data_IF_945573201113
#
_entry.id   IF_945573201113
#
_cell.length_a   1.000
_cell.length_b   1.000
_cell.length_c   1.000
_cell.angle_alpha   90.00
_cell.angle_beta   90.00
_cell.angle_gamma   90.00
#
_symmetry.space_group_name_H-M   'P 1'
#
loop_
_entity.id
_entity.type
_entity.pdbx_description
1 polymer ?
#
# COMPACT_ATOMS: atom_id res chain seq x y z
N UNK A 1 18.12 -5.37 16.62
CA UNK A 1 17.27 -5.41 16.65
C UNK A 1 16.54 -3.55 16.37
N UNK A 2 16.87 -3.24 17.64
CA UNK A 2 16.97 -1.70 17.88
C UNK A 2 18.02 -0.39 16.85
N UNK A 3 19.33 -0.77 16.81
CA UNK A 3 20.06 -0.68 16.25
C UNK A 3 19.74 -0.28 14.72
N UNK A 4 19.02 -1.42 14.00
CA UNK A 4 18.42 -1.83 13.00
C UNK A 4 16.83 -1.02 12.66
N UNK A 5 15.81 -0.98 13.60
CA UNK A 5 15.29 0.30 13.92
C UNK A 5 15.21 1.61 14.14
N UNK A 6 16.63 2.08 14.13
CA UNK A 6 17.32 3.18 14.27
C UNK A 6 17.45 3.97 13.15
N UNK A 7 18.07 2.93 12.37
CA UNK A 7 18.93 2.66 10.93
C UNK A 7 17.78 3.01 9.81
N UNK A 8 16.19 1.97 10.02
CA UNK A 8 15.27 2.00 9.14
C UNK A 8 14.60 3.64 9.19
N UNK A 9 14.24 3.80 10.63
CA UNK A 9 13.84 5.22 11.02
C UNK A 9 13.88 6.73 10.06
N UNK A 10 15.84 6.68 10.67
CA UNK A 10 16.30 7.04 10.10
C UNK A 10 16.69 7.04 8.42
N UNK A 11 16.30 6.51 7.84
CA UNK A 11 16.14 6.00 6.33
C UNK A 11 14.84 6.76 5.57
N UNK A 12 14.13 6.58 6.01
CA UNK A 12 12.10 6.79 5.52
C UNK A 12 12.05 7.66 6.07
N UNK A 13 11.98 8.66 7.49
CA UNK A 13 12.02 9.91 8.27
C UNK A 13 12.69 11.24 7.92
N UNK A 14 14.50 10.87 7.61
CA UNK A 14 15.59 11.84 8.15
C UNK A 14 15.60 12.38 9.67
N UNK A 15 14.99 11.36 10.18
CA UNK A 15 14.92 11.49 11.80
C UNK A 15 15.52 10.19 12.39
N UNK A 16 15.89 11.37 13.71
CA UNK A 16 16.53 10.56 14.90
C UNK A 16 15.24 9.42 15.50
N UNK A 17 15.16 8.24 15.53
CA UNK A 17 14.62 7.32 16.41
C UNK A 17 14.57 7.38 17.71
N UNK A 18 13.83 7.74 18.59
CA UNK A 18 13.77 8.07 20.39
C UNK A 18 13.02 7.37 20.21
N UNK A 19 14.37 7.38 21.80
CA UNK A 19 14.29 6.10 22.58
C UNK A 19 13.97 6.14 24.03
N UNK A 20 14.14 7.51 24.52
CA UNK A 20 14.20 8.32 25.80
C UNK A 20 12.36 7.87 26.04
N UNK A 21 12.00 7.34 26.91
CA UNK A 21 10.68 7.58 27.57
C UNK A 21 10.02 8.57 27.59
N UNK A 22 10.48 9.81 28.16
CA UNK A 22 10.23 10.77 28.51
C UNK A 22 9.50 12.10 27.24
N UNK A 23 10.04 11.53 26.38
CA UNK A 23 10.37 12.55 24.71
C UNK A 23 9.20 11.53 24.01
N UNK A 24 8.84 10.10 24.17
CA UNK A 24 7.97 9.43 23.54
C UNK A 24 6.43 9.86 23.30
N UNK A 25 5.44 9.66 22.54
CA UNK A 25 3.89 10.14 22.82
C UNK A 25 3.74 9.21 23.40
N UNK A 26 2.48 8.72 24.40
CA UNK A 26 1.58 8.04 24.54
C UNK A 26 0.24 7.78 23.72
N UNK A 27 0.02 8.13 23.06
CA UNK A 27 -1.05 8.00 22.10
C UNK A 27 -0.62 8.73 20.75
N UNK A 28 -1.04 7.80 19.70
CA UNK A 28 -1.14 7.95 18.26
C UNK A 28 -1.91 7.76 17.66
N UNK A 29 -2.34 8.37 16.21
CA UNK A 29 -3.73 7.85 15.42
C UNK A 29 -3.25 8.49 14.20
N UNK A 30 -3.64 8.12 13.29
CA UNK A 30 -3.29 8.35 11.79
C UNK A 30 -4.33 9.43 11.61
N UNK A 31 -4.43 10.26 10.61
CA UNK A 31 -5.65 11.42 10.35
C UNK A 31 -6.29 10.62 9.98
N UNK A 32 -7.63 11.11 10.18
CA UNK A 32 -9.19 10.49 9.49
C UNK A 32 -9.23 9.86 8.23
N UNK A 33 -8.21 10.83 7.35
CA UNK A 33 -8.39 10.39 5.93
C UNK A 33 -7.60 9.25 5.30
N UNK A 34 -6.43 9.20 6.68
CA UNK A 34 -5.38 7.82 6.53
C UNK A 34 -5.85 6.71 7.38
N UNK A 35 -6.81 6.51 7.74
CA UNK A 35 -7.69 5.37 8.17
C UNK A 35 -7.21 4.69 7.25
N UNK A 36 -6.58 2.92 7.37
CA UNK A 36 -6.86 2.15 6.65
C UNK A 36 -8.31 1.73 6.47
N UNK A 37 -8.31 1.37 5.13
CA UNK A 37 -9.55 0.38 4.80
C UNK A 37 -10.10 -0.77 5.25
N UNK A 38 -11.17 -1.23 5.46
CA UNK A 38 -10.98 -2.56 5.75
C UNK A 38 -11.49 -3.31 4.08
N UNK A 39 -11.05 -4.24 4.22
CA UNK A 39 -10.55 -4.93 2.61
C UNK A 39 -11.43 -6.50 2.94
N UNK A 40 -11.11 -7.27 1.54
CA UNK A 40 -11.26 -8.84 1.85
C UNK A 40 -9.60 -9.44 2.25
N UNK A 41 -9.60 -10.55 3.12
CA UNK A 41 -8.45 -11.26 2.70
C UNK A 41 -7.90 -11.97 1.43
N UNK A 42 -9.13 -12.10 0.71
CA UNK A 42 -8.76 -13.01 -0.45
C UNK A 42 -8.30 -14.29 -0.31
N UNK A 43 -9.27 -14.88 0.46
CA UNK A 43 -8.61 -16.79 1.04
C UNK A 43 -8.44 -17.43 -0.16
N UNK A 44 -7.04 -18.35 -0.37
CA UNK A 44 -6.69 -19.19 -1.18
C UNK A 44 -7.55 -19.92 -1.80
N UNK A 45 -8.50 -20.59 -0.99
CA UNK A 45 -9.99 -21.25 -0.44
C UNK A 45 -11.15 -20.43 -1.49
N UNK A 46 -11.70 -19.23 -0.83
CA UNK A 46 -12.27 -18.31 -2.11
C UNK A 46 -11.89 -18.41 -3.84
N UNK A 47 -10.38 -18.74 -4.69
CA UNK A 47 -9.75 -18.21 -5.23
C UNK A 47 -9.27 -17.02 -4.82
N UNK A 48 -8.76 -16.48 -4.20
CA UNK A 48 -7.71 -15.60 -4.11
C UNK A 48 -8.47 -14.18 -4.71
N UNK A 49 -7.53 -14.06 -5.80
CA UNK A 49 -7.84 -12.30 -6.38
C UNK A 49 -8.14 -12.82 -7.70
N UNK A 50 -8.42 -14.24 -8.36
CA UNK A 50 -9.03 -14.34 -9.44
C UNK A 50 -10.19 -13.20 -9.74
N UNK A 51 -10.46 -12.73 -9.45
CA UNK A 51 -11.98 -12.03 -10.31
C UNK A 51 -11.26 -10.62 -11.04
N UNK A 52 -10.49 -10.06 -9.96
CA UNK A 52 -9.76 -9.22 -10.23
C UNK A 52 -8.84 -9.21 -11.47
N UNK A 53 -8.51 -10.13 -11.27
CA UNK A 53 -7.27 -11.10 -12.33
C UNK A 53 -8.06 -11.17 -13.82
N UNK A 54 -8.96 -11.42 -13.85
CA UNK A 54 -9.95 -12.18 -15.11
C UNK A 54 -10.47 -10.44 -15.71
N UNK A 55 -10.57 -9.68 -15.38
CA UNK A 55 -11.09 -8.07 -15.43
C UNK A 55 -9.91 -7.61 -16.06
N UNK A 56 -8.32 -7.87 -15.23
CA UNK A 56 -7.43 -7.45 -15.68
C UNK A 56 -7.30 -7.88 -17.20
N UNK A 57 -7.06 -8.97 -17.51
CA UNK A 57 -6.84 -9.87 -18.38
C UNK A 57 -7.96 -9.14 -19.71
N UNK A 58 -8.63 -9.12 -19.37
CA UNK A 58 -9.86 -8.53 -20.54
C UNK A 58 -9.32 -7.09 -21.14
N UNK A 59 -9.05 -6.20 -20.04
CA UNK A 59 -9.07 -4.98 -20.64
C UNK A 59 -7.34 -5.05 -21.01
N UNK A 60 -6.48 -6.01 -21.05
CA UNK A 60 -4.45 -5.95 -21.22
C UNK A 60 -4.33 -7.06 -22.26
N UNK A 61 -4.93 -7.96 -21.69
CA UNK A 61 -4.79 -9.18 -22.53
C UNK A 61 -5.41 -9.51 -23.88
N UNK A 62 -6.44 -8.78 -24.19
CA UNK A 62 -7.69 -9.60 -25.40
C UNK A 62 -8.24 -10.41 -24.58
N UNK A 63 -8.49 -10.79 -23.45
CA UNK A 63 -9.42 -11.46 -22.73
C UNK A 63 -8.50 -12.99 -22.76
N UNK A 64 -7.32 -13.13 -22.93
CA UNK A 64 -6.27 -14.33 -22.84
C UNK A 64 -6.24 -14.56 -21.76
N UNK A 65 -6.51 -15.47 -20.45
CA UNK A 65 -6.39 -15.39 -18.99
C UNK A 65 -4.99 -15.81 -18.20
N UNK A 66 -4.13 -14.77 -18.92
CA UNK A 66 -2.84 -15.16 -18.12
C UNK A 66 -2.43 -14.93 -16.91
N UNK A 67 -2.91 -13.23 -16.25
CA UNK A 67 -3.08 -13.03 -14.70
C UNK A 67 -3.92 -13.95 -13.94
N UNK A 68 -4.78 -14.13 -14.41
CA UNK A 68 -5.85 -15.44 -13.75
C UNK A 68 -5.50 -17.00 -13.48
N UNK A 69 -4.74 -17.20 -14.46
CA UNK A 69 -4.32 -18.37 -14.52
C UNK A 69 -3.16 -18.87 -13.31
N UNK A 70 -2.24 -17.79 -13.53
CA UNK A 70 -0.85 -17.26 -12.91
C UNK A 70 -1.85 -17.11 -11.17
N UNK A 71 -2.60 -16.36 -10.53
CA UNK A 71 -3.58 -16.21 -9.43
C UNK A 71 -3.70 -18.06 -9.54
N UNK A 72 -4.78 -18.31 -10.17
CA UNK A 72 -5.25 -19.74 -9.71
C UNK A 72 -4.32 -21.00 -9.78
N UNK A 73 -2.78 -20.73 -10.26
CA UNK A 73 -2.17 -21.68 -10.48
C UNK A 73 -0.74 -21.67 -8.42
N UNK A 74 -0.93 -20.14 -8.66
CA UNK A 74 -0.42 -19.82 -7.38
C UNK A 74 -1.34 -20.02 -5.41
N UNK A 75 -2.52 -19.88 -5.69
CA UNK A 75 -3.66 -20.28 -4.90
C UNK A 75 -3.73 -21.60 -4.65
N UNK A 76 -3.71 -22.81 -5.86
CA UNK A 76 -4.15 -24.07 -5.66
C UNK A 76 -2.52 -24.94 -5.49
N UNK A 77 -1.22 -24.15 -5.81
CA UNK A 77 -0.26 -25.15 -5.29
C UNK A 77 0.40 -24.89 -3.60
N UNK A 78 -0.74 -23.92 -3.44
CA UNK A 78 0.10 -23.54 -1.62
C UNK A 78 1.12 -22.93 -2.47
N UNK A 79 1.28 -21.80 -1.22
CA UNK A 79 2.19 -20.41 -1.34
C UNK A 79 3.88 -21.07 -0.44
N UNK A 80 4.62 -21.57 -0.36
CA UNK A 80 5.74 -21.67 0.66
C UNK A 80 5.25 -21.10 1.67
N UNK A 81 5.47 -22.10 2.69
CA UNK A 81 5.38 -21.44 4.12
C UNK A 81 6.89 -20.61 4.71
N UNK A 82 6.71 -19.50 4.42
CA UNK A 82 8.37 -18.42 4.65
C UNK A 82 8.26 -18.61 6.53
N UNK A 83 7.47 -19.04 6.83
CA UNK A 83 7.58 -19.18 8.74
C UNK A 83 9.13 -20.68 8.75
N UNK A 84 9.40 -20.93 8.06
CA UNK A 84 10.12 -21.97 8.03
C UNK A 84 11.89 -21.88 7.94
N UNK A 85 12.42 -21.72 8.64
CA UNK A 85 14.09 -21.59 8.65
C UNK A 85 14.85 -22.59 8.21
N UNK A 86 15.95 -21.88 7.46
CA UNK A 86 16.50 -23.11 6.73
C UNK A 86 17.14 -24.74 6.91
N UNK A 87 16.98 -24.23 8.48
CA UNK A 87 17.65 -25.87 9.45
C UNK A 87 16.63 -26.96 9.23
N UNK A 88 15.32 -26.64 8.82
CA UNK A 88 14.19 -27.83 9.26
C UNK A 88 13.59 -28.21 8.28
N UNK A 89 14.30 -28.50 6.92
CA UNK A 89 14.17 -28.46 5.47
C UNK A 89 14.25 -30.05 5.09
N UNK A 90 14.95 -30.59 6.19
CA UNK A 90 14.81 -31.90 5.49
C UNK A 90 14.06 -33.03 5.86
N UNK A 91 13.02 -32.71 6.49
CA UNK A 91 11.75 -34.52 6.90
C UNK A 91 10.74 -33.59 6.54
N UNK A 92 9.68 -32.89 5.81
CA UNK A 92 8.41 -32.51 5.53
C UNK A 92 8.45 -33.36 3.91
N UNK A 93 7.34 -34.38 4.18
CA UNK A 93 6.84 -34.80 2.81
C UNK A 93 5.75 -34.11 1.82
N UNK A 94 5.29 -34.32 1.08
CA UNK A 94 4.50 -33.22 0.39
C UNK A 94 3.05 -33.71 0.67
N UNK A 95 2.49 -33.15 1.43
CA UNK A 95 0.67 -32.74 1.44
C UNK A 95 0.18 -31.53 0.90
N UNK A 96 0.34 -31.04 -0.58
CA UNK A 96 -0.40 -29.67 -1.08
C UNK A 96 -2.06 -30.09 -0.52
N UNK A 97 -2.23 -29.13 0.46
CA UNK A 97 -3.56 -28.85 1.11
C UNK A 97 -3.38 -27.18 1.18
N UNK A 98 -4.06 -26.57 0.61
CA UNK A 98 -4.18 -25.01 1.05
C UNK A 98 -4.70 -24.31 2.09
N UNK A 99 -4.10 -24.34 3.15
CA UNK A 99 -4.77 -24.28 4.56
C UNK A 99 -5.57 -23.07 4.50
N UNK A 100 -6.52 -23.12 5.01
CA UNK A 100 -7.86 -22.50 5.06
C UNK A 100 -7.57 -20.75 5.35
N UNK A 101 -6.76 -20.41 6.05
CA UNK A 101 -5.78 -19.07 6.01
C UNK A 101 -5.29 -18.47 5.37
N UNK A 102 -4.64 -18.88 4.81
CA UNK A 102 -3.60 -18.52 3.28
C UNK A 102 -4.40 -17.81 2.27
N UNK A 103 -4.23 -16.64 2.11
CA UNK A 103 -4.83 -15.47 1.20
C UNK A 103 -3.89 -14.27 1.10
N UNK A 104 -4.81 -13.15 0.68
CA UNK A 104 -3.74 -12.11 0.39
C UNK A 104 -3.71 -11.29 1.42
N UNK A 105 -4.07 -11.75 3.28
CA UNK A 105 -3.89 -10.48 4.18
C UNK A 105 -3.19 -9.91 4.39
N UNK A 106 -1.65 -10.35 3.82
CA UNK A 106 -0.38 -8.99 3.41
C UNK A 106 -0.59 -7.97 2.40
N UNK A 107 -1.09 -8.93 1.22
CA UNK A 107 -1.22 -8.00 0.43
C UNK A 107 -2.34 -6.71 0.31
N UNK A 108 -3.65 -6.74 0.84
CA UNK A 108 -4.53 -6.34 1.26
C UNK A 108 -3.70 -5.20 2.66
N UNK A 109 -3.38 -5.53 3.67
CA UNK A 109 -2.69 -4.83 4.99
C UNK A 109 -1.57 -3.60 4.07
N UNK A 110 -0.83 -4.15 2.95
CA UNK A 110 0.10 -3.04 2.43
C UNK A 110 -0.70 -2.03 1.83
N UNK A 111 -1.77 -2.38 0.66
CA UNK A 111 -2.80 -1.50 0.18
C UNK A 111 -3.52 -1.00 0.65
N UNK A 112 -4.19 -1.32 1.75
CA UNK A 112 -4.37 0.00 2.77
C UNK A 112 -3.98 1.33 3.76
N UNK A 113 -3.15 0.47 3.99
CA UNK A 113 -1.68 1.54 4.26
C UNK A 113 -1.47 2.53 3.57
N UNK A 114 -0.45 2.40 2.00
CA UNK A 114 -0.07 3.04 0.85
C UNK A 114 -0.87 3.39 0.04
N UNK A 115 -2.04 3.14 -0.11
CA UNK A 115 -3.21 3.47 -1.11
C UNK A 115 -4.59 4.34 -0.40
N UNK A 116 -4.95 5.62 -0.51
CA UNK A 116 -6.35 6.06 -0.60
C UNK A 116 -6.99 4.73 -1.00
N UNK A 117 -8.26 4.51 -0.38
CA UNK A 117 -9.73 3.60 -0.74
C UNK A 117 -9.62 4.24 -2.44
N UNK A 118 -10.09 3.70 -2.89
CA UNK A 118 -10.80 3.47 -5.07
C UNK A 118 -11.69 4.08 -4.27
N UNK A 119 -12.77 5.27 -4.74
CA UNK A 119 -13.80 6.11 -4.82
C UNK A 119 -14.94 6.01 -6.04
N UNK A 120 -14.00 5.94 -7.16
CA UNK A 120 -14.67 5.49 -8.35
C UNK A 120 -14.80 4.47 -9.02
N UNK A 121 -15.48 4.20 -10.02
CA UNK A 121 -14.94 2.90 -11.21
C UNK A 121 -14.36 3.87 -12.42
N UNK A 122 -13.27 2.93 -13.12
CA UNK A 122 -12.37 3.94 -13.81
C UNK A 122 -12.61 2.55 -15.06
N UNK A 123 -12.58 3.27 -16.27
CA UNK A 123 -12.80 2.29 -17.92
C UNK A 123 -11.06 2.86 -18.09
N UNK A 124 -11.02 1.25 -18.63
CA UNK A 124 -9.01 1.26 -19.16
C UNK A 124 -9.65 0.23 -20.10
N UNK A 125 -9.15 0.36 -21.82
CA UNK A 125 -9.26 -0.43 -22.68
C UNK A 125 -11.04 -0.75 -22.71
N UNK A 126 -11.71 -0.21 -22.52
CA UNK A 126 -12.69 -1.07 -22.32
C UNK A 126 -13.40 -1.35 -21.50
N UNK A 127 -13.11 -1.96 -20.74
CA UNK A 127 -13.21 -2.26 -19.14
C UNK A 127 -13.57 -1.70 -18.24
N UNK A 128 -14.87 -1.89 -17.22
CA UNK A 128 -14.96 -1.04 -16.05
C UNK A 128 -14.32 -1.52 -14.72
N UNK A 129 -13.49 -0.63 -13.92
CA UNK A 129 -12.56 -1.17 -12.70
C UNK A 129 -13.66 -0.66 -11.36
N UNK A 130 -14.06 -1.43 -10.89
CA UNK A 130 -15.02 -0.88 -9.68
C UNK A 130 -13.98 -0.60 -8.68
N UNK A 131 -14.45 0.05 -7.70
CA UNK A 131 -13.32 0.01 -6.03
C UNK A 131 -13.03 -1.22 -5.63
N UNK A 132 -13.81 -1.78 -5.58
CA UNK A 132 -13.47 -3.33 -5.39
C UNK A 132 -12.88 -4.01 -6.05
N UNK A 133 -12.54 -4.20 -7.90
CA UNK A 133 -11.65 -4.46 -8.26
C UNK A 133 -10.36 -3.76 -7.70
N UNK A 134 -9.99 -2.71 -8.07
CA UNK A 134 -9.11 -2.04 -7.95
C UNK A 134 -8.78 -2.76 -6.37
N UNK A 135 -9.13 -2.41 -5.47
CA UNK A 135 -8.67 -3.20 -3.91
C UNK A 135 -8.21 -4.08 -4.49
N UNK A 136 -8.84 -5.31 -5.19
CA UNK A 136 -7.98 -6.73 -5.45
C UNK A 136 -6.76 -6.60 -6.48
N UNK A 137 -6.76 -5.60 -6.97
CA UNK A 137 -5.30 -5.68 -7.93
C UNK A 137 -3.99 -5.06 -7.50
N UNK A 138 -4.61 -3.98 -6.21
CA UNK A 138 -3.86 -3.63 -5.30
C UNK A 138 -3.01 -4.74 -4.39
N UNK A 139 -4.15 -5.29 -3.90
CA UNK A 139 -3.79 -6.56 -3.08
C UNK A 139 -2.94 -7.71 -3.56
N UNK A 140 -2.65 -7.90 -4.97
CA UNK A 140 -2.54 -8.48 -5.38
C UNK A 140 -0.69 -8.45 -5.73
N UNK A 141 -0.63 -6.83 -5.90
CA UNK A 141 1.03 -6.56 -6.73
C UNK A 141 1.89 -6.47 -5.68
N UNK A 142 1.19 -6.59 -4.10
CA UNK A 142 1.73 -6.18 -2.84
C UNK A 142 1.76 -8.13 -2.28
N UNK A 143 1.43 -9.00 -2.97
CA UNK A 143 1.13 -10.40 -2.06
C UNK A 143 2.47 -11.05 -1.89
N UNK A 144 3.84 -10.37 -2.71
CA UNK A 144 5.16 -11.04 -2.61
C UNK A 144 5.60 -9.65 -2.66
N UNK A 145 5.66 -8.71 -2.81
CA UNK A 145 6.23 -7.42 -2.21
C UNK A 145 7.22 -7.77 -1.28
N UNK A 146 8.39 -7.20 -0.96
CA UNK A 146 9.10 -6.60 0.07
C UNK A 146 8.49 -5.84 0.92
N UNK A 147 8.67 -5.51 2.17
CA UNK A 147 8.37 -4.56 3.09
C UNK A 147 9.70 -4.27 4.27
N UNK A 148 9.64 -3.12 4.34
CA UNK A 148 10.31 -3.03 5.67
C UNK A 148 10.05 -3.51 7.30
N UNK A 149 10.63 -3.86 8.06
CA UNK A 149 10.89 -5.14 9.02
C UNK A 149 11.31 -4.14 10.04
N UNK A 150 10.09 -4.10 11.19
CA UNK A 150 9.88 -3.33 12.10
C UNK A 150 9.90 -3.80 13.20
N UNK A 151 10.10 -4.80 13.47
CA UNK A 151 10.51 -5.32 14.86
C UNK A 151 9.78 -7.39 14.50
N UNK A 152 10.34 -7.91 15.65
CA UNK A 152 9.78 -9.17 15.62
C UNK A 152 10.70 -10.37 15.25
N UNK A 153 12.29 -10.45 15.50
CA UNK A 153 13.06 -11.34 15.15
C UNK A 153 13.51 -12.99 16.17
N UNK A 154 12.30 -12.22 17.41
CA UNK A 154 12.17 -13.44 17.97
C UNK A 154 10.59 -14.06 17.82
N UNK A 155 10.21 -15.21 18.16
CA UNK A 155 8.87 -15.83 17.76
C UNK A 155 7.62 -14.20 18.73
N UNK A 156 8.17 -13.74 19.56
CA UNK A 156 7.19 -12.51 19.80
C UNK A 156 8.35 -11.66 19.93
N UNK A 157 7.54 -10.41 19.10
CA UNK A 157 8.73 -9.22 19.37
C UNK A 157 8.68 -8.82 21.01
N UNK A 158 10.25 -7.96 20.87
CA UNK A 158 10.47 -7.91 22.26
C UNK A 158 9.50 -6.66 22.86
N UNK A 159 9.04 -6.27 23.51
CA UNK A 159 8.14 -5.25 24.15
C UNK A 159 8.40 -3.81 24.00
N UNK A 160 10.01 -3.74 24.29
CA UNK A 160 10.46 -2.76 24.22
C UNK A 160 10.77 -1.84 22.76
N UNK A 161 11.00 -2.85 21.36
CA UNK A 161 10.54 -2.54 20.54
C UNK A 161 9.53 -2.48 19.96
N UNK A 162 8.40 -3.30 20.36
CA UNK A 162 7.04 -2.82 19.82
C UNK A 162 6.12 -1.09 20.21
N UNK A 163 6.98 -1.17 21.71
CA UNK A 163 6.34 -0.03 22.41
C UNK A 163 7.04 1.43 21.25
N UNK A 164 8.67 0.81 21.65
CA UNK A 164 9.30 2.27 20.22
C UNK A 164 8.35 2.23 18.96
N UNK A 165 8.42 1.11 18.27
CA UNK A 165 7.53 0.96 17.37
C UNK A 165 6.41 1.84 16.89
N UNK A 166 5.45 1.48 17.70
CA UNK A 166 4.34 2.27 17.99
C UNK A 166 4.33 4.14 18.11
N UNK A 167 5.32 4.39 19.11
CA UNK A 167 5.44 5.64 19.61
C UNK A 167 6.23 5.88 18.42
N UNK A 168 6.89 5.68 17.71
CA UNK A 168 7.95 6.52 16.35
C UNK A 168 6.97 6.68 15.46
N UNK A 169 6.78 5.69 14.83
CA UNK A 169 5.82 5.33 13.33
C UNK A 169 4.60 5.94 13.34
N UNK A 170 3.66 5.03 14.58
CA UNK A 170 2.24 6.00 14.62
C UNK A 170 2.16 7.57 15.54
N UNK A 171 3.36 7.19 16.64
CA UNK A 171 3.06 8.56 17.23
C UNK A 171 3.68 9.63 17.41
N UNK A 172 5.05 9.80 16.60
CA UNK A 172 5.70 10.93 15.66
C UNK A 172 5.31 10.94 14.57
N UNK A 173 5.07 9.84 13.53
CA UNK A 173 5.45 9.63 11.89
C UNK A 173 3.94 9.90 11.33
N UNK A 174 2.55 9.64 12.03
CA UNK A 174 1.38 9.66 11.51
C UNK A 174 1.20 8.41 10.19
N UNK A 175 2.51 7.25 10.95
CA UNK A 175 1.99 5.93 9.84
C UNK A 175 1.51 4.86 10.32
N UNK A 176 0.43 4.35 9.97
CA UNK A 176 -0.22 2.65 10.00
C UNK A 176 0.85 2.20 9.72
N UNK A 177 0.81 1.13 10.77
CA UNK A 177 1.95 -0.21 10.53
C UNK A 177 1.34 -1.23 10.18
N UNK A 178 2.03 -2.27 9.59
CA UNK A 178 1.24 -3.73 9.38
C UNK A 178 1.53 -4.91 10.63
N UNK A 179 0.88 -4.99 10.95
CA UNK A 179 0.82 -6.07 12.36
C UNK A 179 0.11 -7.83 11.93
N UNK A 180 1.21 -8.30 12.47
CA UNK A 180 0.98 -9.70 12.26
C UNK A 180 0.75 -10.71 13.98
N UNK A 181 -0.77 -10.49 14.03
CA UNK A 181 -1.11 -10.62 15.11
C UNK A 181 -1.51 -12.15 16.14
N UNK A 182 -0.70 -13.41 15.09
CA UNK A 182 -0.99 -14.58 15.43
C UNK A 182 0.87 -15.30 15.69
N UNK A 183 0.55 -15.63 16.72
CA UNK A 183 2.11 -16.57 17.26
C UNK A 183 1.82 -17.61 16.53
N UNK A 184 2.91 -18.44 15.34
CA UNK A 184 3.00 -19.70 14.93
C UNK A 184 2.41 -19.44 13.58
N UNK A 185 1.82 -20.95 13.13
CA UNK A 185 2.37 -21.10 11.74
C UNK A 185 1.28 -20.50 11.00
N UNK A 186 0.60 -19.79 11.41
CA UNK A 186 -0.41 -19.27 11.35
C UNK A 186 -0.39 -17.69 11.32
N UNK A 187 -0.28 -17.02 9.92
CA UNK A 187 -0.10 -15.64 9.58
C UNK A 187 -1.35 -14.81 9.38
N UNK A 188 -1.61 -13.95 10.32
CA UNK A 188 -2.65 -12.64 9.95
C UNK A 188 -2.21 -11.58 10.02
N UNK A 189 -1.94 -10.48 8.91
CA UNK A 189 -1.53 -9.06 8.82
C UNK A 189 -3.10 -7.94 8.26
N UNK A 190 -3.10 -7.48 9.82
CA UNK A 190 -3.48 -6.02 9.51
C UNK A 190 -3.02 -4.87 10.00
N UNK A 191 -4.02 -3.97 9.31
CA UNK A 191 -3.18 -2.18 9.58
C UNK A 191 -3.48 -1.98 10.85
N UNK A 192 -2.87 -1.74 11.64
CA UNK A 192 -2.64 -0.71 13.11
C UNK A 192 -2.54 0.59 12.43
N UNK A 193 -3.55 1.72 12.89
CA UNK A 193 -3.55 2.51 12.71
C UNK A 193 -3.96 3.35 14.10
N UNK A 194 -3.85 3.29 15.18
CA UNK A 194 -4.01 4.22 16.42
C UNK A 194 -3.38 3.45 17.56
N UNK A 195 -2.86 3.80 18.62
CA UNK A 195 -2.59 3.39 19.79
C UNK A 195 -2.86 4.55 20.61
N UNK A 196 -2.76 3.97 22.48
CA UNK A 196 -3.15 4.50 23.53
C UNK A 196 -2.19 3.84 24.79
N UNK A 197 -1.54 4.23 25.29
CA UNK A 197 -0.54 3.96 26.38
C UNK A 197 -0.80 4.65 27.59
N UNK A 198 -0.91 3.80 28.71
CA UNK A 198 -0.63 4.21 30.08
C UNK A 198 0.38 3.94 30.77
N UNK A 199 1.58 5.04 31.41
CA UNK A 199 2.68 4.46 31.43
C UNK A 199 3.04 4.88 33.31
N UNK A 200 3.59 3.74 33.77
CA UNK A 200 3.37 3.91 35.07
C UNK A 200 4.77 3.66 35.78
N UNK A 201 4.99 4.69 36.28
CA UNK A 201 6.87 4.29 37.38
C UNK A 201 6.87 3.12 38.04
N UNK A 202 7.45 2.13 38.08
CA UNK A 202 7.90 1.65 39.38
C UNK A 202 9.20 1.06 39.71
N UNK A 203 10.47 1.89 39.16
CA UNK A 203 11.44 2.06 39.72
C UNK A 203 12.13 3.39 38.48
N UNK A 204 12.84 4.09 39.05
CA UNK A 204 13.92 5.05 37.83
C UNK A 204 14.49 4.34 36.79
N UNK A 205 14.11 3.15 36.27
CA UNK A 205 14.86 2.12 35.55
C UNK A 205 13.90 1.10 34.79
N UNK A 206 12.46 1.01 35.06
CA UNK A 206 11.13 0.24 34.91
C UNK A 206 10.11 1.08 34.91
N UNK A 207 9.15 0.75 33.77
CA UNK A 207 8.20 1.68 33.91
C UNK A 207 6.75 0.60 33.38
N UNK A 208 5.81 -0.12 34.24
CA UNK A 208 4.67 -0.65 33.74
C UNK A 208 3.78 0.04 32.45
N UNK A 209 3.51 -0.46 31.77
CA UNK A 209 2.77 0.08 30.00
C UNK A 209 1.55 -0.88 29.80
N UNK A 210 0.34 -0.22 29.86
CA UNK A 210 -0.62 -0.63 29.57
C UNK A 210 -0.96 -0.04 28.31
N UNK A 211 -1.22 -0.70 27.08
CA UNK A 211 -1.46 -0.45 25.65
C UNK A 211 -2.48 -1.10 25.18
N UNK A 212 -3.27 -0.34 24.05
CA UNK A 212 -4.29 -0.51 23.63
C UNK A 212 -4.05 -0.07 21.94
N UNK A 213 -3.82 -0.75 20.92
CA UNK A 213 -3.75 -0.96 19.60
C UNK A 213 -4.79 -1.11 18.99
N UNK A 214 -5.36 -0.20 17.90
CA UNK A 214 -6.37 -0.30 17.28
C UNK A 214 -5.86 -0.70 15.83
N UNK A 215 -6.62 -1.35 14.94
CA UNK A 215 -6.39 -2.57 13.52
C UNK A 215 -7.48 -2.34 12.63
N UNK A 216 -7.95 -1.82 11.51
CA UNK A 216 -8.58 -2.14 10.60
C UNK A 216 -8.79 -3.85 10.41
N UNK A 217 -9.81 -4.17 10.40
CA UNK A 217 -10.35 -5.66 10.23
C UNK A 217 -10.94 -5.88 9.00
N UNK A 218 -10.50 -7.56 8.13
CA UNK A 218 -11.32 -7.64 7.12
C UNK A 218 -12.63 -7.53 7.32
N UNK A 219 -13.21 -7.58 6.05
CA UNK A 219 -14.87 -8.32 5.56
C UNK A 219 -14.31 -9.79 4.68
N UNK A 220 -15.92 -10.20 4.63
CA UNK A 220 -15.98 -11.86 4.29
C UNK A 220 -16.66 -11.90 2.52
N UNK A 221 -16.06 -10.54 1.93
CA UNK A 221 -16.22 -10.36 0.34
C UNK A 221 -15.61 -8.44 0.32
N UNK A 222 -14.84 -8.49 -1.10
CA UNK A 222 -14.60 -6.90 -1.32
C UNK A 222 -15.39 -6.43 -1.53
N UNK A 223 -15.76 -4.87 -1.17
CA UNK A 223 -16.43 -4.21 -0.98
C UNK A 223 -15.94 -2.68 -1.91
N UNK A 224 -17.43 -2.39 -2.90
CA UNK A 224 -16.81 -0.89 -3.64
C UNK A 224 -16.53 0.14 -2.67
N UNK A 225 -17.43 0.29 -1.14
CA UNK A 225 -17.11 1.33 -0.37
C UNK A 225 -16.87 0.29 1.25
N UNK A 226 -15.88 0.74 2.14
CA UNK A 226 -15.60 0.02 2.59
C UNK A 226 -16.05 0.30 4.24
N UNK A 227 -17.36 -0.52 5.13
CA UNK A 227 -17.08 -0.58 6.19
C UNK A 227 -16.40 -0.14 7.47
N UNK A 228 -15.53 0.44 7.43
CA UNK A 228 -14.36 1.38 8.20
C UNK A 228 -14.28 0.08 9.54
N UNK A 229 -14.30 -1.56 9.23
CA UNK A 229 -14.27 -2.45 10.94
C UNK A 229 -12.88 -1.89 11.49
N UNK A 230 -13.38 -2.01 12.74
CA UNK A 230 -12.31 -2.37 13.52
C UNK A 230 -12.21 -3.20 14.82
N UNK A 231 -11.04 -3.08 15.28
CA UNK A 231 -10.58 -3.85 16.55
C UNK A 231 -9.74 -3.00 17.28
N UNK A 232 -9.51 -4.07 19.03
CA UNK A 232 -8.12 -3.45 19.96
C UNK A 232 -8.34 -4.77 20.24
N UNK A 233 -6.55 -4.50 20.48
CA UNK A 233 -5.88 -5.47 20.95
C UNK A 233 -5.02 -4.38 22.11
N UNK A 234 -5.11 -5.73 23.40
CA UNK A 234 -4.80 -4.58 24.41
C UNK A 234 -3.10 -5.67 24.76
N UNK A 235 -2.63 -4.80 25.56
CA UNK A 235 -0.89 -5.17 25.49
C UNK A 235 -0.66 -4.34 27.00
N UNK A 236 -0.04 -5.88 28.39
CA UNK A 236 0.72 -5.17 29.17
C UNK A 236 2.46 -5.71 29.30
N UNK A 237 3.20 -4.89 29.84
CA UNK A 237 4.27 -5.00 29.84
C UNK A 237 4.90 -4.46 30.54
N UNK A 238 6.56 -4.51 31.21
CA UNK A 238 7.20 -3.56 31.68
C UNK A 238 8.56 -3.20 30.58
N UNK A 239 8.80 -2.35 31.26
CA UNK A 239 10.37 -1.62 30.15
C UNK A 239 11.30 -1.80 31.09
N UNK A 240 12.53 -1.48 30.48
CA UNK A 240 13.54 -1.87 31.24
C UNK A 240 14.14 -0.43 30.50
N UNK A 241 14.87 0.31 31.34
CA UNK A 241 15.73 1.54 30.51
C UNK A 241 16.90 1.47 31.28
N UNK A 242 18.10 2.80 30.41
CA UNK A 242 19.39 2.60 31.18
C UNK A 242 19.22 3.88 31.65
N UNK A 243 20.43 4.48 31.74
CA UNK A 243 20.50 5.26 33.52
C UNK A 243 20.41 6.93 32.48
N UNK A 244 20.22 7.00 31.12
CA UNK A 244 19.75 8.30 30.44
C UNK A 244 18.32 8.11 30.66
N UNK A 245 17.84 7.20 30.44
CA UNK A 245 16.39 6.78 30.17
C UNK A 245 15.71 6.36 29.13
N UNK A 246 16.69 5.57 28.46
CA UNK A 246 16.60 5.38 26.75
C UNK A 246 16.10 3.99 27.42
N UNK A 247 14.94 3.29 26.57
CA UNK A 247 14.08 2.21 26.55
C UNK A 247 15.32 1.13 25.89
N UNK A 248 15.68 -0.19 26.87
CA UNK A 248 16.67 -1.17 26.13
C UNK A 248 15.90 -2.35 25.68
N UNK A 249 14.60 -2.40 26.41
CA UNK A 249 13.69 -3.77 25.91
C UNK A 249 12.86 -3.99 26.88
N UNK A 250 12.13 -4.92 26.88
CA UNK A 250 10.86 -5.33 27.83
C UNK A 250 10.66 -6.62 28.26
N UNK A 251 9.52 -6.91 28.82
CA UNK A 251 8.79 -8.34 28.98
C UNK A 251 7.56 -7.91 29.10
N UNK A 252 6.80 -8.98 28.92
CA UNK A 252 5.15 -8.99 28.87
C UNK A 252 4.71 -9.83 30.43
N UNK A 253 3.52 -9.03 30.68
CA UNK A 253 3.13 -9.75 31.46
C UNK A 253 2.02 -10.93 31.05
N UNK A 254 1.48 -11.63 32.30
CA UNK A 254 0.80 -12.93 31.42
C UNK A 254 -0.76 -12.86 30.86
N UNK A 255 -0.96 -11.62 31.28
CA UNK A 255 -2.38 -10.66 30.55
C UNK A 255 -2.41 -10.10 29.20
N UNK A 256 -1.27 -9.88 28.69
CA UNK A 256 -0.78 -9.26 27.62
C UNK A 256 -0.79 -10.12 26.42
N UNK A 257 -1.73 -9.35 25.30
CA UNK A 257 -1.93 -9.92 24.35
C UNK A 257 -0.40 -10.35 23.63
N UNK A 258 0.31 -10.83 22.49
CA UNK A 258 1.68 -11.21 22.08
C UNK A 258 1.62 -11.36 20.22
N UNK A 259 2.31 -10.54 19.90
CA UNK A 259 2.20 -10.96 18.34
C UNK A 259 3.92 -11.03 18.20
N UNK A 260 3.66 -11.29 16.78
CA UNK A 260 5.13 -12.21 15.86
C UNK A 260 5.63 -10.93 15.88
N UNK A 261 5.27 -10.03 14.57
CA UNK A 261 6.04 -9.25 13.91
C UNK A 261 5.51 -7.33 13.64
N UNK A 262 6.28 -6.63 13.63
CA UNK A 262 5.59 -5.18 13.14
C UNK A 262 6.19 -4.96 11.25
N UNK A 263 5.87 -4.24 10.56
CA UNK A 263 6.39 -3.78 9.15
C UNK A 263 5.80 -2.79 8.52
N UNK A 264 6.15 -2.53 8.09
CA UNK A 264 6.00 -0.99 6.86
C UNK A 264 5.85 -1.83 5.35
N UNK A 265 4.95 -1.64 4.50
CA UNK A 265 4.99 -1.34 2.99
C UNK A 265 5.46 -0.56 2.30
N UNK A 266 6.78 -1.19 1.34
CA UNK A 266 7.48 -0.77 0.26
C UNK A 266 6.58 -0.55 -0.87
N UNK A 267 7.37 0.54 -2.31
CA UNK A 267 6.71 0.97 -2.99
C UNK A 267 6.24 -0.77 -4.19
N UNK A 268 5.58 -0.79 -4.79
CA UNK A 268 5.42 -2.73 -5.16
C UNK A 268 6.11 -2.47 -6.62
N UNK A 269 6.87 -3.52 -6.55
CA UNK A 269 8.00 -3.72 -7.43
C UNK A 269 7.45 -4.78 -8.53
N UNK A 270 8.08 -4.74 -9.80
CA UNK A 270 7.07 -5.05 -10.88
C UNK A 270 7.51 -6.72 -10.61
N UNK A 271 7.02 -7.21 -10.89
CA UNK A 271 6.57 -9.38 -10.62
C UNK A 271 8.18 -9.39 -11.37
N UNK A 272 8.88 -10.61 -10.57
CA UNK A 272 10.30 -10.96 -11.45
C UNK A 272 11.57 -9.89 -11.02
N UNK A 273 11.18 -8.88 -10.55
CA UNK A 273 12.53 -8.16 -10.10
C UNK A 273 12.68 -8.60 -8.61
N UNK A 274 13.89 -7.84 -8.46
CA UNK A 274 13.92 -8.05 -6.94
C UNK A 274 13.01 -7.47 -5.90
N UNK A 275 12.54 -8.31 -4.76
CA UNK A 275 11.31 -7.93 -3.81
C UNK A 275 10.28 -8.16 -4.27
N UNK A 276 10.06 -8.58 -5.68
CA UNK A 276 8.72 -9.02 -5.85
C UNK A 276 9.06 -10.25 -6.75
N UNK A 277 10.22 -11.56 -6.98
CA UNK A 277 9.96 -12.16 -7.62
C UNK A 277 9.36 -12.92 -7.97
N UNK A 278 8.08 -13.35 -6.76
CA UNK A 278 7.34 -14.25 -6.83
C UNK A 278 5.72 -13.78 -7.88
N UNK A 279 5.73 -12.24 -7.56
CA UNK A 279 4.55 -11.58 -7.99
C UNK A 279 4.33 -12.36 -9.63
N UNK A 280 2.61 -11.97 -10.25
CA UNK A 280 2.25 -12.09 -11.02
C UNK A 280 2.91 -11.76 -12.37
N UNK A 281 3.38 -11.95 -13.15
CA UNK A 281 4.21 -11.10 -14.27
C UNK A 281 3.42 -10.54 -15.34
N UNK A 282 2.37 -11.17 -15.32
CA UNK A 282 1.65 -10.75 -16.18
C UNK A 282 0.70 -9.12 -15.35
N UNK A 283 0.95 -8.83 -14.43
CA UNK A 283 -0.13 -7.62 -14.35
C UNK A 283 1.29 -6.55 -14.22
N UNK A 284 1.44 -5.49 -14.98
CA UNK A 284 1.84 -4.24 -15.11
C UNK A 284 1.61 -3.21 -13.72
N UNK A 285 2.56 -3.31 -12.82
CA UNK A 285 2.22 -2.57 -11.62
C UNK A 285 1.88 -1.06 -11.73
N UNK A 286 2.75 -0.03 -12.73
CA UNK A 286 2.63 1.02 -13.40
C UNK A 286 1.34 1.19 -13.44
N UNK A 287 0.45 0.35 -14.76
CA UNK A 287 -1.05 0.00 -15.05
C UNK A 287 -1.76 0.12 -13.89
N UNK A 288 -1.73 -0.52 -12.84
CA UNK A 288 -2.58 -1.21 -11.73
C UNK A 288 -2.52 0.58 -10.92
N UNK A 289 -1.11 0.86 -10.75
CA UNK A 289 -1.13 2.44 -10.36
C UNK A 289 -2.05 3.33 -11.10
N UNK A 290 -1.66 3.34 -12.19
CA UNK A 290 -2.44 4.54 -13.10
C UNK A 290 -4.38 4.23 -12.51
N UNK A 291 -4.81 3.13 -12.66
CA UNK A 291 -6.30 2.55 -12.30
C UNK A 291 -6.93 3.45 -11.34
N UNK A 292 -5.69 2.95 -10.28
CA UNK A 292 -6.04 3.55 -8.74
C UNK A 292 -6.26 4.90 -8.53
N UNK A 293 -4.82 5.86 -9.76
CA UNK A 293 -4.79 7.20 -8.98
C UNK A 293 -6.36 7.62 -9.96
N UNK A 294 -6.75 7.19 -11.17
CA UNK A 294 -7.50 7.55 -12.03
C UNK A 294 -9.48 7.52 -10.90
N UNK A 295 -8.79 6.54 -9.95
CA UNK A 295 -10.03 6.22 -8.97
C UNK A 295 -10.34 6.69 -7.64
N UNK A 296 -9.30 7.63 -7.51
CA UNK A 296 -8.99 8.65 -6.26
C UNK A 296 -8.90 9.86 -6.15
N UNK A 297 -9.14 10.88 -6.16
CA UNK A 297 -9.57 12.32 -5.98
C UNK A 297 -8.08 12.77 -5.82
N UNK A 298 -7.18 13.72 -7.12
CA UNK A 298 -5.56 14.23 -6.31
C UNK A 298 -5.60 14.72 -5.00
N UNK A 299 -6.60 15.65 -4.75
CA UNK A 299 -6.22 16.23 -3.59
C UNK A 299 -6.04 15.68 -2.19
N UNK A 300 -6.51 14.27 -2.22
CA UNK A 300 -6.51 13.22 -1.21
C UNK A 300 -4.46 12.76 -1.72
N UNK A 301 -4.40 11.93 -2.86
CA UNK A 301 -3.17 11.75 -3.43
C UNK A 301 -2.22 12.61 -2.38
N UNK A 302 -2.52 13.59 -3.19
CA UNK A 302 -1.61 15.03 -2.45
C UNK A 302 -1.09 14.92 -1.07
N UNK A 303 -2.21 14.50 -0.14
CA UNK A 303 -1.64 14.64 1.42
C UNK A 303 -1.48 13.01 2.05
N UNK A 304 -1.69 11.82 0.48
CA UNK A 304 -1.21 10.63 1.18
C UNK A 304 0.11 10.00 1.17
N UNK A 305 1.01 10.64 1.99
CA UNK A 305 2.21 10.46 2.21
C UNK A 305 2.94 8.91 2.44
N UNK A 306 3.92 8.53 1.68
CA UNK A 306 3.93 7.31 1.75
C UNK A 306 6.36 7.17 1.97
N UNK A 307 6.48 6.18 2.93
CA UNK A 307 7.68 6.31 3.36
C UNK A 307 8.29 5.59 2.14
N UNK A 308 8.22 5.14 1.00
CA UNK A 308 8.78 4.79 -0.50
C UNK A 308 7.72 5.14 -1.13
N UNK A 309 7.53 6.09 -1.91
CA UNK A 309 6.70 7.02 -2.80
C UNK A 309 7.36 6.15 -4.18
N UNK A 310 5.76 5.93 -5.48
CA UNK A 310 6.47 5.60 -6.54
C UNK A 310 6.92 7.34 -6.89
N UNK A 311 7.23 7.27 -7.71
CA UNK A 311 7.79 8.35 -8.31
C UNK A 311 6.86 9.65 -8.63
N UNK A 312 5.42 9.07 -9.33
CA UNK A 312 4.23 9.76 -9.64
C UNK A 312 3.61 10.13 -8.19
N UNK A 313 3.86 9.56 -7.30
CA UNK A 313 3.01 9.77 -6.04
C UNK A 313 3.75 10.25 -5.18
N UNK A 314 5.04 11.10 -5.22
CA UNK A 314 6.34 11.14 -4.21
C UNK A 314 5.50 12.74 -4.32
N UNK A 315 4.94 13.00 -2.54
CA UNK A 315 4.48 14.46 -2.00
C UNK A 315 5.77 15.46 -2.37
N UNK A 316 5.41 16.48 -3.15
CA UNK A 316 7.04 17.51 -3.33
C UNK A 316 6.70 18.79 -2.39
N UNK A 317 7.84 19.31 -1.82
CA UNK A 317 7.49 20.57 -0.93
C UNK A 317 7.21 21.47 -2.13
N UNK A 318 6.87 22.50 -1.84
CA UNK A 318 6.30 23.91 -2.50
C UNK A 318 7.70 24.05 -3.41
N UNK A 319 8.88 24.37 -3.24
CA UNK A 319 10.02 24.66 -3.69
C UNK A 319 10.34 23.35 -4.73
N UNK A 320 10.34 22.19 -4.76
CA UNK A 320 10.69 21.30 -5.44
C UNK A 320 9.48 20.89 -6.83
N UNK A 321 8.03 21.55 -6.31
CA UNK A 321 6.62 21.63 -7.12
C UNK A 321 7.37 22.74 -8.04
N UNK A 322 7.67 23.80 -7.80
CA UNK A 322 8.17 25.00 -8.84
C UNK A 322 9.28 24.65 -9.79
N UNK A 323 10.33 24.28 -9.46
CA UNK A 323 11.56 23.42 -10.34
C UNK A 323 10.42 22.31 -11.23
N UNK A 324 9.73 21.34 -10.60
CA UNK A 324 9.17 20.39 -11.88
C UNK A 324 7.97 20.85 -12.68
N UNK A 325 7.60 21.83 -12.35
CA UNK A 325 6.44 22.29 -12.96
C UNK A 325 7.65 23.29 -14.40
N UNK A 326 8.71 23.58 -14.05
CA UNK A 326 9.09 24.34 -15.08
C UNK A 326 10.41 23.21 -15.81
N UNK A 327 10.86 22.43 -15.02
CA UNK A 327 10.91 21.39 -16.15
C UNK A 327 10.09 19.89 -17.19
N UNK A 328 8.97 19.86 -16.61
CA UNK A 328 7.71 19.35 -17.55
C UNK A 328 7.28 20.78 -18.50
N UNK A 329 7.44 21.95 -18.33
CA UNK A 329 7.48 22.57 -19.51
C UNK A 329 8.44 23.07 -20.65
N UNK A 330 9.77 23.14 -20.19
CA UNK A 330 10.84 22.92 -21.01
C UNK A 330 10.43 21.26 -21.74
N UNK A 331 10.27 20.36 -21.06
CA UNK A 331 10.15 19.03 -21.96
C UNK A 331 8.99 19.52 -23.45
N UNK A 332 8.29 20.84 -23.07
CA UNK A 332 6.98 20.75 -24.48
C UNK A 332 7.31 21.42 -25.46
N UNK A 333 8.28 22.39 -24.90
CA UNK A 333 8.53 23.26 -25.83
C UNK A 333 9.81 23.23 -26.90
N UNK A 334 9.96 21.91 -27.46
CA UNK A 334 10.67 22.03 -28.76
C UNK A 334 10.02 21.95 -29.84
N UNK A 335 9.27 23.17 -30.64
CA UNK A 335 9.26 23.26 -32.00
C UNK A 335 9.44 24.72 -32.47
N UNK A 336 10.45 24.59 -32.28
CA UNK A 336 11.14 26.12 -32.46
C UNK A 336 10.99 26.20 -34.32
N UNK A 337 10.19 26.82 -34.65
CA UNK A 337 10.05 27.68 -36.02
C UNK A 337 11.58 28.51 -36.72
N UNK A 338 12.01 28.01 -37.75
CA UNK A 338 12.95 28.25 -38.74
C UNK A 338 12.82 29.21 -39.56
N UNK A 339 13.44 30.32 -39.22
CA UNK A 339 13.74 31.40 -40.15
C UNK A 339 15.59 31.70 -40.77
N UNK A 340 15.48 31.99 -41.54
CA UNK A 340 15.60 32.31 -43.02
C UNK A 340 16.77 32.04 -43.74
N UNK A 341 16.55 32.05 -45.29
CA UNK A 341 17.27 32.54 -45.90
C UNK A 341 16.61 33.23 -47.22
N UNK A 342 16.64 33.85 -48.32
CA UNK A 342 16.34 34.56 -49.30
C UNK A 342 17.44 33.76 -50.57
N UNK A 343 16.22 33.53 -51.61
CA UNK A 343 17.18 33.58 -53.09
C UNK A 343 15.72 33.95 -53.67
N UNK A 344 15.93 34.03 -54.88
CA UNK A 344 15.05 35.50 -55.58
C UNK A 344 14.56 34.55 -57.22
N UNK A 345 13.19 34.87 -57.55
CA UNK A 345 13.10 35.12 -59.38
C UNK A 345 11.60 33.47 -59.35
N UNK A 346 10.69 33.12 -60.07
CA UNK A 346 10.19 33.95 -60.94
C UNK A 346 8.74 33.78 -61.35
N UNK A 347 7.94 35.00 -61.65
CA UNK A 347 6.47 34.65 -61.65
C UNK A 347 5.97 33.80 -62.53
N UNK A 348 4.66 32.96 -61.90
CA UNK A 348 3.51 33.38 -62.85
C UNK A 348 2.12 32.95 -62.45
N UNK A 349 1.28 33.84 -62.55
CA UNK A 349 0.13 33.37 -62.61
C UNK A 349 -1.22 32.57 -62.33
N UNK A 350 -2.41 32.99 -61.96
CA UNK A 350 -3.83 32.92 -62.29
C UNK A 350 -4.75 32.28 -61.10
N UNK A 351 -5.46 33.37 -60.36
CA UNK A 351 -6.84 33.21 -60.33
C UNK A 351 -7.74 31.88 -59.65
N UNK A 352 -8.42 31.75 -58.95
CA UNK A 352 -10.01 32.22 -58.96
C UNK A 352 -10.63 31.90 -57.98
N UNK A 353 -11.47 32.59 -57.52
CA UNK A 353 -12.45 32.87 -56.90
C UNK A 353 -13.56 31.91 -55.85
N UNK A 354 -14.01 31.77 -55.06
CA UNK A 354 -15.04 30.71 -54.75
C UNK A 354 -16.02 30.53 -53.56
N UNK A 355 -16.21 32.10 -52.80
CA UNK A 355 -17.34 32.23 -51.75
C UNK A 355 -18.38 31.06 -52.06
N UNK A 356 -19.13 30.55 -51.06
CA UNK A 356 -20.29 29.52 -50.95
C UNK A 356 -21.04 29.12 -49.55
N UNK A 357 -21.41 30.02 -49.18
CA UNK A 357 -22.32 29.81 -47.33
C UNK A 357 -23.36 28.38 -47.81
N UNK A 358 -23.50 28.38 -46.06
CA UNK A 358 -24.97 27.77 -45.41
C UNK A 358 -25.76 26.63 -45.84
N UNK A 359 -26.16 26.35 -44.36
CA UNK A 359 -27.42 25.60 -44.57
C UNK A 359 -27.75 24.63 -43.95
N UNK A 360 -28.28 24.14 -42.77
CA UNK A 360 -28.86 23.24 -42.08
C UNK A 360 -30.34 23.84 -42.11
N UNK A 361 -31.71 22.43 -42.04
CA UNK A 361 -32.11 22.81 -41.07
C UNK A 361 -32.89 21.28 -40.43
N UNK A 362 -32.93 20.89 -39.05
CA UNK A 362 -33.85 20.88 -38.46
C UNK A 362 -35.18 20.59 -39.02
N UNK A 363 -36.04 19.74 -38.75
CA UNK A 363 -36.89 19.47 -37.28
C UNK A 363 -37.39 18.11 -37.09
N UNK A 364 -38.07 17.34 -36.18
CA UNK A 364 -38.86 17.34 -35.89
C UNK A 364 -38.84 15.70 -34.26
N UNK A 365 -39.98 16.33 -33.66
CA UNK A 365 -40.33 15.39 -32.54
C UNK A 365 -41.41 14.37 -32.81
N UNK A 366 -41.33 13.59 -32.43
CA UNK A 366 -43.14 13.17 -31.76
C UNK A 366 -42.59 11.69 -30.30
N UNK A 367 -43.37 11.74 -29.13
CA UNK A 367 -44.37 10.95 -28.59
C UNK A 367 -44.39 9.42 -28.82
N UNK A 368 -44.47 8.68 -27.54
CA UNK A 368 -45.33 7.94 -27.27
C UNK A 368 -45.09 6.54 -26.39
N UNK A 369 -45.58 6.80 -25.59
CA UNK A 369 -46.02 6.01 -24.36
C UNK A 369 -46.00 4.53 -24.72
N UNK A 370 -45.26 3.10 -24.12
CA UNK A 370 -46.10 2.72 -23.35
C UNK A 370 -45.07 1.53 -22.09
#
# INVERSE_FOLDING_TARGET
>A
ELDYQAQAYQQWWNAEWERKLENLPTKGAVPDYRIPYSGHDYPDRGGGTVRAMAKYDYAFHNGRMLATEWERRDVRNGRPDFSRRPLLRLFAGRRNRVPGWYGHCNGWTAAAIRHAEPQHSVVRNGVTFTPADIKGLLAEIYMYNDSEFLGGIDPVINAGTLHLTFANWLGRGDHPIGMETALGEVVFNYPAYRYEAKVNKVSDRAYEVEMTVTYAISTNYEMDQSPRLSKQMYFHYLLGLDDEGRIMGGSYYGDSARIDMLWAPLNPVQAGEKGNERGNPYLDVKEVLAIWRESVPEELRKKWWNIDPAEEDRILDEEESEDADVASTDASGDSGNTTASESDEESTDASSDGDGTVASPASTASDGDN
#
